data_IF_586868945477
#
_entry.id   IF_586868945477
#
_cell.length_a   1.000
_cell.length_b   1.000
_cell.length_c   1.000
_cell.angle_alpha   90.00
_cell.angle_beta   90.00
_cell.angle_gamma   90.00
#
_symmetry.space_group_name_H-M   'P 1'
#
loop_
_entity.id
_entity.type
_entity.pdbx_description
1 polymer ?
#
# COMPACT_ATOMS: atom_id res chain seq x y z
N UNK A 1 4.73 -7.24 14.30
CA UNK A 1 3.52 -6.37 14.89
C UNK A 1 3.99 -4.95 14.34
N UNK A 2 2.83 -4.87 13.45
CA UNK A 2 2.92 -3.77 12.46
C UNK A 2 1.71 -3.00 13.08
N UNK A 3 1.54 -1.18 13.16
CA UNK A 3 1.03 -0.52 13.95
C UNK A 3 0.78 0.90 12.85
N UNK A 4 -0.46 0.97 12.32
CA UNK A 4 -1.13 2.16 11.17
C UNK A 4 -2.05 2.63 12.58
N UNK A 5 -1.78 4.29 11.82
CA UNK A 5 -2.46 5.41 12.40
C UNK A 5 -3.55 5.38 11.49
N UNK A 6 -4.45 5.52 11.82
CA UNK A 6 -5.67 6.06 10.70
C UNK A 6 -6.31 7.77 11.23
N UNK A 7 -5.90 8.35 10.54
CA UNK A 7 -6.78 10.09 11.20
C UNK A 7 -8.43 9.76 10.47
N UNK A 8 -9.07 10.40 11.55
CA UNK A 8 -10.88 10.32 11.39
C UNK A 8 -11.16 11.78 11.43
N UNK A 9 -10.84 12.52 9.94
CA UNK A 9 -11.04 14.08 9.65
C UNK A 9 -12.60 14.32 9.92
N UNK A 10 -13.44 13.23 9.44
CA UNK A 10 -14.56 13.12 9.02
C UNK A 10 -15.67 13.03 10.68
N UNK A 11 -15.60 14.20 11.16
CA UNK A 11 -16.66 14.03 12.30
C UNK A 11 -17.58 15.37 12.61
N UNK A 12 -18.79 14.51 12.77
CA UNK A 12 -20.11 15.71 12.80
C UNK A 12 -20.44 15.32 14.80
N UNK A 13 -22.03 15.92 14.98
CA UNK A 13 -22.86 15.63 15.97
C UNK A 13 -23.86 15.94 15.58
N UNK A 14 -24.99 15.60 16.02
CA UNK A 14 -26.92 15.85 15.95
C UNK A 14 -27.26 16.78 17.33
N UNK A 15 -28.02 17.21 17.22
CA UNK A 15 -28.46 17.50 18.50
C UNK A 15 -30.16 17.70 17.85
N UNK A 16 -30.97 17.40 18.95
CA UNK A 16 -32.59 17.27 19.64
C UNK A 16 -32.80 18.45 19.45
N UNK A 17 -32.24 19.49 19.93
CA UNK A 17 -32.91 20.65 20.36
C UNK A 17 -32.35 21.77 18.90
N UNK A 18 -31.52 21.14 18.18
CA UNK A 18 -31.60 22.00 16.52
C UNK A 18 -31.57 21.01 15.56
N UNK A 19 -32.95 20.52 15.19
CA UNK A 19 -32.83 19.14 14.62
C UNK A 19 -32.85 19.40 12.92
N UNK A 20 -32.40 20.06 12.28
CA UNK A 20 -32.48 20.79 10.95
C UNK A 20 -31.03 21.43 10.79
N UNK A 21 -30.51 21.63 12.07
CA UNK A 21 -28.58 22.09 11.98
C UNK A 21 -27.74 21.41 11.21
N UNK A 22 -26.65 21.34 10.71
CA UNK A 22 -25.55 20.54 10.82
C UNK A 22 -24.36 20.97 11.70
N UNK A 23 -23.70 20.27 12.12
CA UNK A 23 -22.43 20.90 13.00
C UNK A 23 -20.97 20.15 12.61
N UNK A 24 -20.94 20.30 11.17
CA UNK A 24 -19.92 19.41 10.80
C UNK A 24 -18.39 19.92 10.97
N UNK A 25 -18.73 21.51 11.22
CA UNK A 25 -17.72 22.37 11.01
C UNK A 25 -17.07 23.13 13.09
N UNK A 26 -17.82 21.95 13.49
CA UNK A 26 -17.42 22.60 14.93
C UNK A 26 -16.34 21.70 15.87
N UNK A 27 -15.83 22.66 16.39
CA UNK A 27 -14.44 21.99 17.06
C UNK A 27 -14.69 20.78 18.05
N UNK A 28 -15.77 20.18 18.01
CA UNK A 28 -15.70 19.49 19.45
C UNK A 28 -17.14 18.70 18.72
N UNK A 29 -17.27 17.16 19.24
CA UNK A 29 -18.76 16.58 18.91
C UNK A 29 -18.97 16.32 20.22
N UNK A 30 -20.60 16.02 20.31
CA UNK A 30 -21.33 16.04 21.52
C UNK A 30 -21.76 14.27 21.74
N UNK A 31 -21.38 13.85 23.14
CA UNK A 31 -22.36 12.90 23.11
C UNK A 31 -23.01 12.49 24.47
N UNK A 32 -23.86 12.58 24.37
CA UNK A 32 -25.25 12.40 25.74
C UNK A 32 -26.27 13.55 25.22
N UNK A 33 -26.58 14.23 27.15
CA UNK A 33 -27.24 14.65 27.25
C UNK A 33 -26.54 16.55 27.55
N UNK A 34 -26.67 17.71 26.67
CA UNK A 34 -26.59 18.83 27.13
C UNK A 34 -27.47 19.95 27.84
N UNK A 35 -27.26 20.81 28.51
CA UNK A 35 -28.00 21.96 28.88
C UNK A 35 -28.95 22.65 27.48
N UNK A 36 -27.66 22.81 26.66
CA UNK A 36 -28.16 23.80 25.08
C UNK A 36 -28.69 23.23 24.20
N UNK A 37 -28.11 21.75 23.88
CA UNK A 37 -28.04 21.07 22.73
C UNK A 37 -29.37 19.48 22.56
N UNK A 38 -29.53 19.74 23.96
CA UNK A 38 -30.07 18.60 24.32
C UNK A 38 -29.66 16.99 24.39
N UNK A 39 -30.39 16.02 23.70
CA UNK A 39 -29.75 14.83 23.14
C UNK A 39 -29.02 15.01 22.07
N UNK A 40 -27.46 14.48 22.19
CA UNK A 40 -26.53 14.87 21.03
C UNK A 40 -26.31 13.44 20.81
N UNK A 41 -26.11 13.25 19.65
CA UNK A 41 -25.10 11.51 19.03
C UNK A 41 -24.17 12.45 18.34
N UNK A 42 -22.88 11.71 18.58
CA UNK A 42 -21.83 11.98 17.45
C UNK A 42 -21.81 11.30 16.71
N UNK A 43 -21.44 11.94 15.31
CA UNK A 43 -21.17 10.40 14.04
C UNK A 43 -19.44 10.79 13.45
N UNK A 44 -19.25 10.06 12.72
CA UNK A 44 -17.59 9.83 12.49
C UNK A 44 -17.60 8.95 11.21
N UNK A 45 -17.29 9.06 10.33
CA UNK A 45 -16.79 7.92 9.15
C UNK A 45 -15.24 7.76 9.38
N UNK A 46 -15.10 6.56 8.95
CA UNK A 46 -13.60 6.01 8.93
C UNK A 46 -13.28 5.44 7.96
N UNK A 47 -12.23 6.29 7.09
CA UNK A 47 -11.75 5.35 5.91
C UNK A 47 -10.08 4.38 5.92
N UNK A 48 -10.97 3.32 6.26
CA UNK A 48 -9.28 2.16 6.04
C UNK A 48 -8.89 2.07 5.49
N UNK A 49 -7.43 1.93 5.80
CA UNK A 49 -6.26 1.88 4.47
C UNK A 49 -6.43 0.56 4.21
N UNK A 50 -5.79 0.26 3.23
CA UNK A 50 -5.33 -1.22 2.87
C UNK A 50 -4.71 -2.04 3.13
N UNK A 51 -4.99 -2.89 3.94
CA UNK A 51 -3.98 -3.74 4.74
C UNK A 51 -3.64 -5.19 4.55
N UNK A 52 -2.19 -5.06 4.60
CA UNK A 52 -2.05 -6.78 3.87
C UNK A 52 -2.44 -8.07 4.96
N UNK A 53 -3.40 -7.80 5.49
CA UNK A 53 -4.24 -8.73 6.50
C UNK A 53 -6.40 -8.21 6.68
N UNK A 54 -6.79 -9.17 6.23
CA UNK A 54 -8.42 -9.25 6.80
C UNK A 54 -8.55 -9.04 8.10
N UNK A 55 -7.81 -9.19 8.56
CA UNK A 55 -7.90 -9.17 10.74
C UNK A 55 -7.05 -8.70 11.00
N UNK A 56 -7.01 -7.74 12.13
CA UNK A 56 -6.30 -7.17 13.05
C UNK A 56 -5.64 -7.57 14.21
N UNK A 57 -5.33 -7.45 15.07
CA UNK A 57 -5.21 -7.93 16.89
C UNK A 57 -5.72 -7.22 17.71
N UNK A 58 -5.50 -5.83 16.72
CA UNK A 58 -6.02 -4.87 17.54
C UNK A 58 -6.52 -3.52 16.67
N UNK A 59 -8.52 -2.89 17.18
CA UNK A 59 -8.13 -1.73 16.83
C UNK A 59 -8.74 -0.40 18.09
N UNK A 60 -7.46 0.39 18.33
CA UNK A 60 -8.21 1.31 19.36
C UNK A 60 -8.40 3.00 18.99
N UNK A 61 -10.09 3.20 18.80
CA UNK A 61 -10.56 4.47 18.98
C UNK A 61 -9.74 4.90 20.22
N UNK A 62 -9.02 6.39 19.43
CA UNK A 62 -8.47 7.16 20.43
C UNK A 62 -9.41 8.62 20.15
N UNK A 63 -9.59 9.04 20.96
CA UNK A 63 -10.61 10.22 21.17
C UNK A 63 -10.33 11.34 22.58
N UNK A 64 -9.76 12.78 22.47
CA UNK A 64 -9.45 13.38 23.08
C UNK A 64 -10.67 14.37 23.69
N UNK A 65 -10.37 14.23 25.03
CA UNK A 65 -12.49 14.34 26.11
C UNK A 65 -11.52 16.09 26.27
N UNK A 66 -12.79 16.84 25.17
CA UNK A 66 -12.40 18.54 25.83
C UNK A 66 -13.08 18.91 26.98
N UNK A 67 -14.86 18.53 26.65
CA UNK A 67 -15.57 18.98 28.34
C UNK A 67 -16.04 17.59 28.58
N UNK A 68 -16.40 17.36 29.87
CA UNK A 68 -17.38 16.51 30.54
C UNK A 68 -18.46 17.30 31.93
N UNK A 69 -19.60 17.79 31.36
CA UNK A 69 -20.79 18.09 32.41
C UNK A 69 -20.97 16.62 33.05
N UNK A 70 -21.13 17.27 34.55
CA UNK A 70 -21.40 16.36 35.99
C UNK A 70 -20.13 15.65 36.37
N UNK A 71 -19.85 15.50 37.72
CA UNK A 71 -19.10 14.83 38.32
C UNK A 71 -19.20 13.08 37.87
N UNK A 72 -20.44 12.90 38.06
CA UNK A 72 -20.54 10.66 37.79
C UNK A 72 -20.06 10.84 36.00
N UNK A 73 -19.73 9.65 36.20
CA UNK A 73 -18.67 9.34 34.88
C UNK A 73 -19.93 9.17 34.17
N UNK A 74 -19.31 9.45 32.88
CA UNK A 74 -20.65 8.86 31.47
C UNK A 74 -19.74 7.88 30.23
N UNK A 75 -20.85 7.00 30.76
CA UNK A 75 -20.53 5.88 29.95
C UNK A 75 -20.90 6.03 28.35
N UNK A 76 -19.76 6.12 27.51
CA UNK A 76 -19.94 6.47 26.03
C UNK A 76 -19.70 5.35 25.05
N UNK A 77 -21.07 4.79 24.61
CA UNK A 77 -21.05 3.73 23.79
C UNK A 77 -20.83 3.87 22.57
N UNK A 78 -19.76 3.15 21.83
CA UNK A 78 -19.74 2.64 20.13
C UNK A 78 -20.82 1.84 19.73
N UNK A 79 -21.55 2.74 19.15
CA UNK A 79 -22.41 2.18 17.82
C UNK A 79 -22.32 2.06 16.76
N UNK A 80 -22.57 1.30 16.06
CA UNK A 80 -22.48 0.66 14.42
C UNK A 80 -23.49 1.20 13.81
N UNK A 81 -22.99 2.04 13.07
CA UNK A 81 -24.31 2.99 11.66
C UNK A 81 -24.60 1.73 10.36
N UNK A 82 -25.77 2.02 10.37
CA UNK A 82 -26.45 0.95 9.83
C UNK A 82 -26.64 1.23 8.09
N UNK A 83 -26.95 2.35 7.93
CA UNK A 83 -26.60 3.35 6.35
C UNK A 83 -25.74 4.46 6.25
N UNK A 84 -25.11 4.63 5.49
CA UNK A 84 -24.37 5.80 4.97
C UNK A 84 -25.26 6.91 5.01
N UNK A 85 -24.13 8.07 5.36
CA UNK A 85 -24.79 9.46 5.87
C UNK A 85 -23.74 10.53 5.10
N UNK A 86 -23.90 11.62 4.81
CA UNK A 86 -22.83 13.19 4.03
C UNK A 86 -23.04 13.65 5.49
N UNK A 87 -21.41 13.41 5.94
CA UNK A 87 -20.79 14.37 7.42
C UNK A 87 -21.36 15.87 7.03
N UNK A 88 -21.58 16.45 5.66
CA UNK A 88 -21.74 17.88 5.80
C UNK A 88 -23.14 18.51 5.33
N UNK A 89 -24.11 17.01 5.60
CA UNK A 89 -25.64 17.41 5.28
C UNK A 89 -26.30 16.75 6.41
N UNK A 90 -26.05 16.04 7.15
CA UNK A 90 -26.44 15.09 8.40
C UNK A 90 -27.06 15.92 9.47
N UNK A 91 -28.24 15.74 9.69
CA UNK A 91 -29.42 17.01 10.37
C UNK A 91 -29.60 15.93 11.82
N UNK A 92 -29.90 15.98 12.70
CA UNK A 92 -30.73 15.07 13.90
C UNK A 92 -32.15 14.50 13.32
N UNK A 93 -33.08 15.40 12.03
CA UNK A 93 -33.83 14.50 11.65
C UNK A 93 -33.42 13.08 10.69
N UNK A 94 -32.39 13.59 10.31
CA UNK A 94 -31.79 12.68 8.91
C UNK A 94 -30.21 11.65 9.53
N UNK A 95 -30.57 11.86 10.57
CA UNK A 95 -29.52 10.92 10.89
C UNK A 95 -29.56 9.61 10.46
N UNK A 96 -28.75 8.74 10.41
CA UNK A 96 -28.67 7.21 9.94
C UNK A 96 -29.33 6.76 10.82
N UNK A 97 -29.72 5.23 11.00
CA UNK A 97 -30.07 4.44 12.34
C UNK A 97 -28.71 3.72 12.40
N UNK A 98 -28.65 3.65 13.73
CA UNK A 98 -27.27 2.70 14.25
C UNK A 98 -27.65 1.60 15.64
N UNK A 99 -27.16 0.23 16.00
CA UNK A 99 -27.11 -0.29 16.35
C UNK A 99 -25.76 -0.40 17.50
N UNK A 100 -26.07 -0.56 18.80
CA UNK A 100 -25.17 -0.67 20.31
C UNK A 100 -24.13 -1.79 19.57
N UNK A 101 -22.53 -1.84 20.18
CA UNK A 101 -22.03 -2.61 20.04
C UNK A 101 -21.44 -3.07 21.87
N UNK A 102 -20.64 -3.89 21.69
CA UNK A 102 -20.17 -4.18 23.02
C UNK A 102 -19.26 -3.10 23.60
N UNK A 103 -18.38 -2.18 22.69
CA UNK A 103 -17.45 -1.73 22.92
C UNK A 103 -17.91 -0.09 23.17
N UNK A 104 -17.35 0.12 24.67
CA UNK A 104 -17.43 1.55 25.60
C UNK A 104 -16.50 1.99 26.10
N UNK A 105 -16.23 3.19 27.03
CA UNK A 105 -15.61 3.48 28.25
C UNK A 105 -16.23 4.52 28.59
N UNK A 106 -15.91 5.00 30.17
CA UNK A 106 -16.30 5.27 31.57
C UNK A 106 -15.28 6.88 31.24
N UNK A 107 -16.18 8.06 30.98
CA UNK A 107 -15.70 9.51 31.05
C UNK A 107 -16.00 9.82 31.99
N UNK A 108 -14.38 10.09 32.87
CA UNK A 108 -14.70 10.61 34.41
C UNK A 108 -14.03 12.37 33.88
N UNK A 109 -14.25 13.37 35.07
CA UNK A 109 -13.42 14.50 35.11
C UNK A 109 -11.86 14.40 35.06
N UNK A 110 -11.19 13.26 35.63
CA UNK A 110 -9.90 12.81 35.43
C UNK A 110 -9.21 13.23 33.82
N UNK A 111 -10.36 12.73 32.50
CA UNK A 111 -10.00 11.96 31.35
C UNK A 111 -9.86 13.75 30.75
N UNK A 112 -10.23 15.34 31.36
CA UNK A 112 -10.38 15.87 30.83
C UNK A 112 -8.89 16.26 29.88
N UNK A 113 -8.89 16.67 28.74
CA UNK A 113 -7.62 17.31 28.05
C UNK A 113 -6.89 15.86 27.79
N UNK A 114 -7.16 14.75 28.06
CA UNK A 114 -6.64 13.59 27.74
C UNK A 114 -7.13 12.49 26.77
N UNK A 115 -6.82 11.76 26.17
CA UNK A 115 -7.05 10.99 24.87
C UNK A 115 -7.67 9.31 26.19
N UNK A 116 -8.86 9.47 25.42
CA UNK A 116 -9.41 7.73 26.42
C UNK A 116 -9.43 6.96 25.06
N UNK A 117 -9.78 6.03 25.56
CA UNK A 117 -9.28 4.34 24.89
C UNK A 117 -10.03 3.48 24.67
N UNK A 118 -10.97 3.54 23.15
CA UNK A 118 -12.21 2.90 22.84
C UNK A 118 -11.44 1.68 21.91
N UNK A 119 -11.62 0.06 22.87
CA UNK A 119 -11.45 -1.23 21.61
C UNK A 119 -12.54 -1.44 21.34
N UNK A 120 -12.12 -1.13 19.74
CA UNK A 120 -12.98 -1.15 19.09
C UNK A 120 -12.79 -2.52 17.59
N UNK A 121 -11.71 -3.41 18.23
CA UNK A 121 -11.18 -4.90 17.33
C UNK A 121 -12.25 -5.30 16.76
N UNK A 122 -13.28 -6.09 17.69
CA UNK A 122 -14.86 -6.19 16.80
C UNK A 122 -15.38 -6.05 15.80
N UNK A 123 -15.64 -4.76 15.57
CA UNK A 123 -15.94 -4.03 14.74
C UNK A 123 -15.46 -3.64 13.53
N UNK A 124 -13.77 -3.23 13.63
CA UNK A 124 -12.93 -3.34 12.32
C UNK A 124 -13.02 -4.54 11.83
N UNK A 125 -12.96 -5.50 12.72
CA UNK A 125 -12.48 -6.71 11.76
C UNK A 125 -14.16 -7.28 11.17
N UNK A 126 -15.08 -6.77 11.24
CA UNK A 126 -16.28 -7.08 10.83
C UNK A 126 -16.15 -6.13 9.95
N UNK A 127 -16.13 -5.38 10.03
CA UNK A 127 -15.80 -4.31 8.66
C UNK A 127 -14.52 -4.86 6.87
N UNK A 128 -13.26 -5.01 7.68
CA UNK A 128 -12.74 -5.97 7.29
C UNK A 128 -13.25 -7.26 6.23
N UNK A 129 -14.13 -8.05 6.95
CA UNK A 129 -14.43 -9.43 6.19
C UNK A 129 -15.17 -8.75 5.88
N UNK A 130 -16.13 -8.11 6.09
CA UNK A 130 -17.19 -7.76 5.34
C UNK A 130 -18.67 -8.32 5.38
N UNK A 131 -18.45 -8.61 6.52
CA UNK A 131 -19.77 -9.04 7.44
C UNK A 131 -20.85 -7.54 7.60
N UNK A 132 -19.60 -6.66 8.26
CA UNK A 132 -21.02 -5.36 8.21
C UNK A 132 -20.11 -4.11 7.24
N UNK A 133 -21.45 -3.67 6.68
CA UNK A 133 -20.90 -1.99 6.15
C UNK A 133 -20.24 -1.40 6.82
N UNK A 134 -18.68 -0.57 6.53
CA UNK A 134 -18.22 0.44 7.08
C UNK A 134 -18.92 1.76 6.42
N UNK A 135 -20.30 2.20 7.34
CA UNK A 135 -20.85 3.12 7.11
C UNK A 135 -20.29 4.32 8.00
N UNK A 136 -18.95 4.12 9.27
CA UNK A 136 -18.92 5.10 10.02
C UNK A 136 -19.58 4.56 11.64
N UNK A 137 -19.70 5.24 12.26
CA UNK A 137 -19.75 5.08 14.17
C UNK A 137 -20.86 6.39 14.32
N UNK A 138 -21.52 5.96 15.65
CA UNK A 138 -22.24 6.53 16.21
C UNK A 138 -21.88 6.15 17.63
N UNK A 139 -21.68 7.94 18.63
CA UNK A 139 -21.25 7.67 20.03
C UNK A 139 -22.29 8.36 20.30
N UNK A 140 -23.10 7.38 21.41
CA UNK A 140 -23.84 7.85 22.13
C UNK A 140 -23.58 7.76 23.95
N UNK A 141 -24.40 8.80 24.45
CA UNK A 141 -24.63 8.28 26.07
C UNK A 141 -25.85 8.78 26.73
N UNK A 142 -26.10 7.57 27.54
CA UNK A 142 -27.67 7.68 27.41
C UNK A 142 -28.23 7.67 28.85
N UNK A 143 -27.41 8.22 30.05
CA UNK A 143 -27.55 8.73 31.13
C UNK A 143 -28.42 9.65 31.20
N UNK A 144 -29.20 10.43 30.22
CA UNK A 144 -30.17 11.62 30.42
C UNK A 144 -29.66 12.67 30.85
N UNK A 145 -28.74 13.07 31.82
CA UNK A 145 -27.50 13.65 32.57
C UNK A 145 -26.79 14.53 31.97
N UNK A 146 -25.81 13.51 31.28
CA UNK A 146 -24.00 14.11 31.43
C UNK A 146 -23.87 14.34 29.66
N UNK A 147 -23.20 15.12 29.31
CA UNK A 147 -22.45 15.14 28.15
C UNK A 147 -20.90 15.34 27.97
N UNK A 148 -20.35 14.61 27.39
CA UNK A 148 -18.88 14.63 26.89
C UNK A 148 -18.97 14.93 25.32
N UNK A 149 -17.88 16.28 25.43
CA UNK A 149 -17.62 16.24 23.89
C UNK A 149 -16.02 15.89 23.50
N UNK A 150 -15.80 15.33 22.40
CA UNK A 150 -14.21 15.09 21.77
C UNK A 150 -14.02 16.09 21.04
N UNK A 151 -12.46 16.09 20.92
CA UNK A 151 -12.07 16.65 19.75
C UNK A 151 -12.46 16.59 18.23
N UNK A 152 -12.30 17.69 17.61
CA UNK A 152 -12.40 17.26 15.60
C UNK A 152 -11.06 17.89 15.55
N UNK A 153 -10.87 17.37 13.94
CA UNK A 153 -10.29 17.95 13.07
C UNK A 153 -10.34 19.48 12.86
N UNK A 154 -11.72 19.93 12.95
CA UNK A 154 -11.69 21.55 13.56
C UNK A 154 -11.08 22.30 14.49
N UNK A 155 -10.72 21.35 15.77
CA UNK A 155 -10.06 21.88 17.24
C UNK A 155 -8.52 23.14 16.44
N UNK A 156 -7.99 24.02 16.57
CA UNK A 156 -6.62 23.90 16.03
C UNK A 156 -5.19 23.54 17.04
N UNK A 157 -5.74 22.44 17.29
CA UNK A 157 -4.55 21.73 18.24
C UNK A 157 -4.53 20.01 17.55
N UNK A 158 -3.66 19.72 16.78
CA UNK A 158 -3.45 18.72 16.57
C UNK A 158 -3.35 17.19 17.23
N UNK A 159 -2.90 17.11 18.44
CA UNK A 159 -3.11 16.32 19.84
C UNK A 159 -4.10 15.70 19.94
N UNK A 160 -5.78 16.59 19.95
CA UNK A 160 -6.83 16.50 19.91
C UNK A 160 -8.05 15.70 18.83
N UNK A 161 -7.24 15.60 17.74
CA UNK A 161 -7.64 15.01 16.55
C UNK A 161 -7.78 13.38 16.88
N UNK A 162 -9.33 12.92 16.27
CA UNK A 162 -9.52 11.70 16.31
C UNK A 162 -8.82 10.84 15.60
N UNK A 163 -8.52 9.74 16.36
CA UNK A 163 -7.80 8.66 15.32
C UNK A 163 -7.66 7.34 15.73
N UNK A 164 -7.86 6.57 14.99
CA UNK A 164 -7.77 4.44 14.88
C UNK A 164 -6.37 4.23 14.86
N UNK A 165 -5.97 3.78 15.84
CA UNK A 165 -4.66 2.85 16.17
C UNK A 165 -4.82 1.31 15.56
N UNK A 166 -4.41 1.02 14.37
CA UNK A 166 -4.41 -0.19 14.31
C UNK A 166 -3.64 -1.47 14.28
N UNK A 167 -3.39 -2.29 15.26
CA UNK A 167 -1.99 -2.98 15.22
C UNK A 167 -2.37 -4.55 14.35
N UNK A 168 -1.79 -5.45 13.79
CA UNK A 168 -1.86 -6.61 13.38
C UNK A 168 -0.52 -7.10 13.32
N UNK A 169 -0.78 -8.72 13.50
CA UNK A 169 0.69 -9.38 13.31
C UNK A 169 0.15 -10.23 12.40
N UNK A 170 0.99 -9.16 11.00
CA UNK A 170 0.72 -9.42 9.61
C UNK A 170 3.00 -9.68 9.85
N UNK A 171 3.28 -10.89 9.80
CA UNK A 171 4.69 -11.51 9.62
C UNK A 171 4.05 -11.25 7.86
N UNK A 172 5.06 -10.41 6.67
CA UNK A 172 4.98 -10.44 5.59
C UNK A 172 5.15 -12.36 5.93
N UNK A 173 4.41 -12.92 5.43
CA UNK A 173 4.49 -14.88 5.87
C UNK A 173 6.17 -14.98 4.72
N UNK A 174 7.30 -15.32 5.79
CA UNK A 174 8.37 -15.93 5.03
C UNK A 174 8.16 -16.48 3.52
N UNK A 175 7.02 -16.95 3.48
CA UNK A 175 6.94 -17.61 2.42
C UNK A 175 5.68 -16.54 1.62
N UNK A 176 5.56 -15.21 1.35
CA UNK A 176 4.61 -14.44 0.94
C UNK A 176 5.59 -14.42 -0.65
N UNK A 177 4.29 -14.32 -2.18
CA UNK A 177 5.22 -14.29 -2.98
C UNK A 177 5.56 -12.88 -3.50
N UNK A 178 5.29 -12.27 -2.77
CA UNK A 178 5.83 -10.78 -2.86
C UNK A 178 7.25 -11.12 -2.28
N UNK A 179 7.52 -11.63 -1.21
CA UNK A 179 8.78 -11.82 -0.57
C UNK A 179 10.20 -12.56 -1.42
N UNK A 180 9.28 -14.08 -1.69
CA UNK A 180 10.03 -14.53 -2.68
C UNK A 180 10.53 -14.13 -4.02
N UNK A 181 9.76 -13.18 -4.23
CA UNK A 181 10.36 -12.33 -5.37
C UNK A 181 11.41 -11.27 -5.46
N UNK A 182 11.31 -10.78 -4.22
CA UNK A 182 12.69 -10.12 -3.84
C UNK A 182 13.47 -10.58 -3.46
N UNK A 183 13.67 -11.77 -2.65
CA UNK A 183 14.62 -13.20 -2.00
C UNK A 183 15.14 -13.38 -3.86
N UNK A 184 14.68 -13.44 -4.66
CA UNK A 184 14.72 -14.28 -6.31
C UNK A 184 15.70 -13.22 -6.70
N UNK A 185 15.23 -11.92 -6.93
CA UNK A 185 15.63 -10.36 -7.36
C UNK A 185 17.19 -10.30 -6.75
N UNK A 186 17.20 -10.75 -5.45
CA UNK A 186 18.56 -10.35 -4.95
C UNK A 186 19.23 -11.66 -5.42
N UNK A 187 19.02 -12.54 -5.59
CA UNK A 187 19.82 -13.96 -5.98
C UNK A 187 20.06 -13.97 -7.11
N UNK A 188 19.52 -13.24 -8.57
CA UNK A 188 19.79 -12.81 -9.38
C UNK A 188 21.02 -11.86 -9.26
N UNK A 189 20.55 -10.49 -8.55
CA UNK A 189 22.03 -9.44 -8.64
C UNK A 189 22.56 -10.23 -8.23
N UNK A 190 23.00 -10.86 -6.92
CA UNK A 190 24.32 -11.64 -6.77
C UNK A 190 24.90 -12.33 -7.76
N UNK A 191 24.17 -13.19 -8.13
CA UNK A 191 24.71 -13.94 -9.83
C UNK A 191 25.25 -12.79 -10.93
N UNK A 192 24.73 -11.56 -10.95
CA UNK A 192 25.00 -10.53 -12.03
C UNK A 192 26.40 -10.01 -11.61
N UNK A 193 26.23 -9.76 -10.32
CA UNK A 193 27.95 -9.18 -9.94
C UNK A 193 28.77 -10.30 -9.75
N UNK A 194 28.63 -11.92 -9.77
CA UNK A 194 29.45 -12.52 -10.24
C UNK A 194 30.10 -13.31 -11.30
N UNK A 195 29.07 -13.02 -12.18
CA UNK A 195 29.20 -13.32 -13.51
C UNK A 195 29.55 -12.83 -14.63
N UNK A 196 29.04 -11.10 -14.35
CA UNK A 196 29.00 -10.22 -15.21
C UNK A 196 29.87 -9.07 -14.72
N UNK A 197 31.03 -9.30 -13.44
CA UNK A 197 31.85 -8.30 -12.89
C UNK A 197 32.43 -7.06 -13.44
N UNK A 198 32.84 -6.95 -14.53
CA UNK A 198 32.93 -6.26 -15.35
C UNK A 198 32.22 -5.28 -16.29
N UNK A 199 31.30 -5.92 -16.34
CA UNK A 199 30.34 -5.79 -18.03
C UNK A 199 29.56 -4.09 -17.31
N UNK A 200 29.31 -3.42 -18.05
CA UNK A 200 28.67 -2.02 -18.08
C UNK A 200 27.01 -2.40 -18.30
N UNK A 201 26.76 -2.15 -17.02
CA UNK A 201 25.19 -2.90 -16.47
C UNK A 201 24.10 -1.88 -16.71
N UNK A 202 22.79 -1.67 -17.09
CA UNK A 202 22.13 -0.59 -17.10
C UNK A 202 20.74 -1.32 -15.95
N UNK A 203 20.27 -0.39 -15.18
CA UNK A 203 19.42 -0.74 -14.35
C UNK A 203 18.44 0.13 -13.92
N UNK A 204 17.20 -0.70 -14.68
CA UNK A 204 16.09 0.72 -14.91
C UNK A 204 15.40 0.89 -13.79
N UNK A 205 14.47 1.52 -13.41
CA UNK A 205 14.15 2.29 -12.35
C UNK A 205 12.34 2.55 -12.47
N UNK A 206 11.56 2.20 -11.47
CA UNK A 206 9.50 2.84 -11.56
C UNK A 206 9.88 4.34 -11.80
N UNK A 207 11.06 4.93 -11.41
CA UNK A 207 10.99 6.23 -11.42
C UNK A 207 11.18 7.18 -12.96
N UNK A 208 10.51 8.32 -13.31
CA UNK A 208 10.43 9.32 -14.17
C UNK A 208 11.95 9.86 -14.71
N UNK A 209 12.87 10.16 -13.42
CA UNK A 209 13.63 11.11 -13.65
C UNK A 209 14.68 10.62 -13.24
N UNK A 210 14.87 9.56 -12.60
CA UNK A 210 15.80 8.04 -12.53
C UNK A 210 15.76 6.94 -13.07
N UNK A 211 15.16 7.18 -14.28
CA UNK A 211 14.62 6.38 -15.01
C UNK A 211 15.30 4.92 -15.36
N UNK A 212 16.70 5.29 -15.30
CA UNK A 212 17.90 4.26 -15.47
C UNK A 212 19.31 4.86 -14.66
N UNK A 213 19.81 3.66 -14.66
CA UNK A 213 21.14 4.08 -13.46
C UNK A 213 22.44 2.45 -14.36
N UNK A 214 23.29 3.67 -14.65
CA UNK A 214 24.37 2.60 -15.67
C UNK A 214 25.84 2.70 -14.70
N UNK A 215 26.48 1.18 -14.57
CA UNK A 215 27.64 1.22 -14.05
C UNK A 215 28.61 -0.34 -13.76
N UNK A 216 29.19 -0.40 -13.71
CA UNK A 216 29.99 -1.82 -13.31
C UNK A 216 29.13 -2.54 -12.14
N UNK A 217 28.88 -3.36 -11.96
CA UNK A 217 28.51 -4.47 -11.03
C UNK A 217 29.21 -4.40 -9.68
N UNK A 218 28.47 -4.60 -8.57
CA UNK A 218 29.72 -3.97 -7.02
C UNK A 218 29.34 -4.86 -6.28
N UNK A 219 27.82 -4.45 -5.73
CA UNK A 219 27.51 -4.83 -4.23
C UNK A 219 26.27 -4.95 -4.64
N UNK A 220 25.56 -6.05 -3.55
CA UNK A 220 24.35 -6.19 -3.21
C UNK A 220 24.03 -5.94 -1.61
N UNK A 221 23.78 -5.00 -1.11
CA UNK A 221 24.57 -4.05 0.64
C UNK A 221 23.10 -4.85 1.56
N UNK A 222 23.63 -5.42 2.19
CA UNK A 222 22.54 -5.97 3.60
C UNK A 222 22.51 -5.19 4.88
N UNK A 223 21.50 -4.82 5.33
CA UNK A 223 22.31 -4.80 7.28
C UNK A 223 22.32 -5.89 7.52
N UNK A 224 22.76 -5.56 9.08
CA UNK A 224 23.32 -6.54 9.77
C UNK A 224 22.09 -7.46 10.29
N UNK A 225 21.00 -7.55 10.06
CA UNK A 225 19.60 -7.99 10.57
C UNK A 225 19.21 -8.33 9.70
N UNK A 226 19.59 -7.69 8.14
CA UNK A 226 18.50 -8.40 7.08
C UNK A 226 19.08 -9.61 6.84
N UNK A 227 18.11 -10.55 6.04
CA UNK A 227 18.34 -12.36 5.48
C UNK A 227 18.62 -11.79 3.87
N UNK A 228 18.38 -11.05 3.22
CA UNK A 228 19.12 -10.64 2.26
C UNK A 228 19.25 -9.17 1.37
N UNK A 229 20.54 -8.93 0.64
CA UNK A 229 20.69 -7.59 0.39
C UNK A 229 19.67 -6.98 -0.31
N UNK A 230 19.09 -5.58 -0.16
CA UNK A 230 17.84 -4.61 -0.59
C UNK A 230 18.56 -3.62 -1.61
N UNK A 231 19.65 -3.27 -1.52
CA UNK A 231 20.79 -2.09 -2.29
C UNK A 231 21.34 -1.88 -2.87
N UNK A 232 21.26 -2.45 -4.31
CA UNK A 232 21.93 -2.70 -5.39
C UNK A 232 23.04 -1.64 -5.57
N UNK A 233 24.18 -2.09 -5.74
CA UNK A 233 25.36 -0.75 -6.14
C UNK A 233 26.16 -1.09 -7.04
N UNK A 234 26.04 -0.40 -8.24
CA UNK A 234 26.84 -0.56 -9.38
C UNK A 234 28.11 1.08 -8.97
N UNK A 235 28.99 0.64 -9.67
CA UNK A 235 30.24 1.62 -9.99
C UNK A 235 30.51 2.47 -11.31
N UNK A 236 30.26 3.88 -11.08
CA UNK A 236 30.53 4.80 -12.36
C UNK A 236 31.69 5.51 -11.50
N UNK A 237 32.60 5.33 -12.76
CA UNK A 237 33.76 6.26 -12.43
C UNK A 237 34.49 6.38 -11.15
N UNK A 238 34.14 5.17 -10.14
CA UNK A 238 34.76 4.99 -8.92
C UNK A 238 33.80 5.55 -8.12
N UNK A 239 32.64 6.38 -8.34
CA UNK A 239 31.39 6.45 -7.54
C UNK A 239 30.09 5.54 -7.69
N UNK A 240 29.79 5.59 -6.26
CA UNK A 240 28.81 4.36 -5.80
C UNK A 240 27.13 4.72 -6.18
N UNK A 241 26.96 4.42 -7.35
CA UNK A 241 25.42 4.11 -7.55
C UNK A 241 24.27 3.42 -7.09
N UNK A 242 23.68 3.93 -5.74
CA UNK A 242 22.53 3.33 -5.13
C UNK A 242 21.23 2.79 -5.59
N UNK A 243 20.71 1.69 -5.62
CA UNK A 243 19.66 1.22 -6.53
C UNK A 243 18.59 0.38 -5.27
N UNK A 244 17.56 0.75 -4.97
CA UNK A 244 16.83 0.36 -4.24
C UNK A 244 16.08 -1.12 -4.48
N UNK A 245 16.28 -2.65 -4.23
CA UNK A 245 15.62 -3.55 -5.15
C UNK A 245 14.04 -2.91 -5.50
N UNK A 246 13.09 -2.86 -4.63
CA UNK A 246 11.75 -2.18 -4.69
C UNK A 246 11.72 -1.40 -6.30
N UNK A 247 12.77 -0.58 -6.38
CA UNK A 247 12.53 0.30 -7.64
C UNK A 247 13.17 -0.41 -8.90
N UNK A 248 14.13 -1.45 -8.86
CA UNK A 248 14.28 -2.36 -9.86
C UNK A 248 13.27 -2.77 -11.41
N UNK A 249 12.82 -2.66 -12.09
CA UNK A 249 12.15 -2.58 -13.16
C UNK A 249 12.84 -3.26 -14.62
N UNK A 250 14.12 -3.48 -14.53
CA UNK A 250 14.21 -4.40 -15.47
C UNK A 250 16.36 -3.96 -15.20
N UNK A 251 16.96 -5.46 -15.72
CA UNK A 251 18.65 -5.38 -15.64
C UNK A 251 19.21 -5.71 -16.97
N UNK A 252 19.46 -4.92 -17.98
CA UNK A 252 20.03 -4.74 -18.92
C UNK A 252 21.76 -5.15 -18.58
N UNK A 253 22.45 -6.20 -18.95
CA UNK A 253 23.43 -6.97 -18.82
C UNK A 253 24.85 -5.98 -19.50
N UNK A 254 24.29 -5.47 -20.27
CA UNK A 254 25.36 -5.03 -21.78
C UNK A 254 25.36 -5.49 -22.74
N UNK A 255 26.03 -4.84 -23.97
CA UNK A 255 26.29 -5.59 -25.56
C UNK A 255 27.19 -6.22 -25.32
N UNK A 256 27.25 -7.37 -25.79
CA UNK A 256 27.81 -8.58 -26.60
C UNK A 256 27.50 -9.42 -25.10
N UNK A 257 27.19 -9.69 -24.04
CA UNK A 257 27.28 -10.10 -22.88
C UNK A 257 25.97 -11.48 -23.47
N UNK A 258 26.72 -12.57 -22.42
CA UNK A 258 25.84 -13.83 -23.20
C UNK A 258 24.91 -14.36 -21.44
N UNK A 259 24.29 -14.99 -21.57
CA UNK A 259 23.76 -15.53 -20.68
C UNK A 259 24.48 -16.81 -20.03
N UNK A 260 24.78 -16.73 -18.85
CA UNK A 260 25.41 -17.70 -18.28
C UNK A 260 24.40 -18.89 -17.94
N UNK A 261 24.68 -19.77 -18.64
CA UNK A 261 23.63 -21.46 -17.81
C UNK A 261 24.37 -21.55 -16.47
N UNK A 262 24.83 -21.27 -16.26
CA UNK A 262 25.12 -21.54 -14.94
C UNK A 262 24.21 -20.80 -13.74
N UNK A 263 23.42 -19.70 -14.25
CA UNK A 263 22.54 -19.00 -13.71
C UNK A 263 21.49 -20.25 -12.59
N UNK A 264 21.26 -19.96 -11.41
CA UNK A 264 20.10 -20.49 -10.11
C UNK A 264 19.18 -19.69 -9.90
N UNK A 265 18.30 -20.30 -9.60
CA UNK A 265 17.06 -19.78 -9.54
C UNK A 265 16.45 -20.39 -7.58
N UNK A 266 15.82 -19.60 -6.82
CA UNK A 266 15.33 -20.34 -6.01
C UNK A 266 14.43 -21.28 -5.59
N UNK A 267 14.14 -22.24 -4.92
CA UNK A 267 13.22 -23.21 -4.81
C UNK A 267 11.99 -22.67 -4.34
N UNK A 268 10.72 -22.95 -5.15
CA UNK A 268 9.46 -22.39 -5.19
C UNK A 268 8.85 -22.75 -4.13
N UNK A 269 8.83 -21.88 -2.82
CA UNK A 269 7.98 -22.43 -1.59
C UNK A 269 6.71 -22.74 -1.75
N UNK A 270 6.24 -23.92 -0.73
CA UNK A 270 4.21 -23.25 -0.52
C UNK A 270 4.24 -21.50 -0.60
N UNK A 271 3.40 -21.09 -1.42
CA UNK A 271 3.06 -19.72 -0.93
C UNK A 271 2.02 -19.81 0.17
N UNK A 272 1.65 -19.01 0.95
CA UNK A 272 0.68 -18.85 1.54
C UNK A 272 -0.23 -18.40 0.80
N UNK A 273 -1.57 -18.58 0.88
CA UNK A 273 -2.61 -18.36 -0.27
C UNK A 273 -3.26 -16.55 -0.01
N UNK A 274 -3.21 -15.84 -1.05
CA UNK A 274 -3.10 -14.28 -0.89
C UNK A 274 -3.23 -13.85 -2.51
N UNK A 275 -3.63 -12.57 -2.50
CA UNK A 275 -3.43 -11.59 -3.73
C UNK A 275 -2.36 -11.88 -4.62
N UNK A 276 -0.95 -11.71 -3.71
CA UNK A 276 -0.14 -11.64 -3.99
C UNK A 276 0.88 -13.09 -4.65
N UNK A 277 0.34 -14.27 -3.52
CA UNK A 277 0.52 -15.50 -5.08
C UNK A 277 -0.60 -15.39 -6.04
N UNK A 278 -1.93 -15.10 -5.97
CA UNK A 278 -1.83 -15.57 -7.19
C UNK A 278 -1.62 -14.68 -8.35
N UNK A 279 -1.29 -13.00 -8.11
CA UNK A 279 -0.83 -12.29 -9.05
C UNK A 279 0.79 -13.37 -9.61
N UNK A 280 1.43 -13.99 -8.91
CA UNK A 280 3.09 -14.08 -9.15
C UNK A 280 2.75 -15.64 -9.85
N UNK A 281 2.05 -15.86 -9.37
CA UNK A 281 1.56 -17.84 -10.22
C UNK A 281 0.89 -17.66 -11.13
N UNK A 282 -0.28 -16.62 -11.34
CA UNK A 282 -0.80 -16.64 -12.99
C UNK A 282 0.18 -15.86 -13.99
N UNK A 283 0.83 -14.86 -13.42
CA UNK A 283 2.18 -13.97 -14.46
C UNK A 283 3.37 -15.34 -14.89
N UNK A 284 3.99 -16.29 -14.08
CA UNK A 284 4.31 -17.38 -14.51
C UNK A 284 3.38 -18.84 -15.49
N UNK A 285 2.48 -18.81 -14.64
CA UNK A 285 1.80 -19.65 -15.81
C UNK A 285 1.30 -18.98 -17.20
N UNK A 286 0.67 -18.20 -17.07
CA UNK A 286 0.42 -17.27 -18.14
C UNK A 286 1.56 -17.00 -19.29
N UNK A 287 2.98 -17.15 -18.94
CA UNK A 287 3.76 -16.79 -19.95
C UNK A 287 4.46 -18.06 -20.06
N UNK A 288 3.88 -19.42 -20.08
CA UNK A 288 4.90 -20.23 -20.33
C UNK A 288 4.03 -20.49 -21.41
N UNK A 289 3.51 -20.21 -21.71
CA UNK A 289 2.74 -19.98 -23.28
C UNK A 289 2.90 -19.05 -24.20
N UNK A 290 3.42 -18.19 -23.97
CA UNK A 290 4.39 -17.44 -24.91
C UNK A 290 5.50 -17.65 -25.03
N UNK A 291 5.90 -17.19 -26.35
CA UNK A 291 7.54 -16.72 -26.91
C UNK A 291 7.81 -15.41 -26.62
N UNK A 292 7.21 -14.47 -27.76
CA UNK A 292 7.63 -13.38 -28.50
C UNK A 292 6.59 -12.45 -27.37
N UNK A 293 7.61 -11.11 -26.78
CA UNK A 293 6.55 -10.44 -25.67
C UNK A 293 7.20 -8.87 -25.90
N UNK A 294 5.76 -7.73 -25.72
CA UNK A 294 6.56 -6.78 -24.96
C UNK A 294 5.81 -6.01 -24.01
N UNK A 295 6.89 -5.91 -22.73
CA UNK A 295 6.85 -5.89 -21.51
C UNK A 295 7.04 -4.26 -20.90
N UNK A 296 5.74 -3.70 -20.29
CA UNK A 296 5.67 -2.46 -20.35
C UNK A 296 5.90 -2.72 -18.59
N UNK A 297 6.53 -2.15 -17.77
CA UNK A 297 7.66 -1.99 -16.83
C UNK A 297 7.73 -0.22 -16.57
N UNK A 298 7.73 -0.01 -14.80
CA UNK A 298 8.12 0.67 -14.14
C UNK A 298 6.74 2.08 -15.02
N UNK A 299 7.60 3.40 -15.06
CA UNK A 299 6.52 4.48 -15.15
C UNK A 299 6.56 4.84 -17.07
N UNK A 300 8.16 4.71 -17.32
CA UNK A 300 7.89 4.52 -18.80
C UNK A 300 9.15 4.17 -19.64
N UNK A 301 9.14 3.00 -18.75
CA UNK A 301 10.28 1.59 -19.73
C UNK A 301 9.60 0.71 -20.16
N UNK A 302 10.03 0.22 -21.85
CA UNK A 302 9.35 -0.98 -22.18
C UNK A 302 10.47 -2.09 -22.52
N UNK A 303 10.23 -3.43 -22.57
CA UNK A 303 11.22 -3.99 -22.81
C UNK A 303 10.98 -5.17 -23.65
N UNK A 304 11.12 -5.74 -25.38
CA UNK A 304 10.65 -6.30 -26.49
C UNK A 304 11.97 -7.35 -26.32
N UNK A 305 11.57 -9.06 -26.35
CA UNK A 305 11.92 -9.78 -26.83
C UNK A 305 11.61 -11.06 -26.55
N UNK A 306 12.07 -12.10 -26.98
CA UNK A 306 12.01 -13.62 -26.75
C UNK A 306 11.52 -13.86 -25.61
N UNK A 307 11.22 -14.61 -24.44
CA UNK A 307 11.17 -15.25 -23.40
C UNK A 307 11.97 -16.11 -23.59
N UNK A 308 13.76 -16.09 -22.63
CA UNK A 308 14.72 -16.97 -22.63
C UNK A 308 14.66 -17.90 -21.71
N UNK A 309 14.03 -17.23 -20.50
CA UNK A 309 13.83 -17.77 -19.11
C UNK A 309 12.45 -17.21 -18.40
N UNK A 310 11.65 -18.51 -18.34
CA UNK A 310 10.76 -18.03 -17.04
C UNK A 310 10.48 -18.52 -15.79
N UNK A 311 10.97 -17.99 -14.69
CA UNK A 311 10.85 -18.40 -13.27
C UNK A 311 10.21 -17.34 -12.47
N UNK A 312 9.84 -18.09 -11.18
CA UNK A 312 8.69 -17.53 -10.25
C UNK A 312 9.83 -15.76 -9.51
N UNK A 313 8.66 -15.17 -10.20
CA UNK A 313 9.16 -13.45 -9.54
C UNK A 313 9.94 -13.04 -10.93
N UNK A 314 10.81 -13.61 -11.29
CA UNK A 314 11.73 -13.07 -12.80
C UNK A 314 11.38 -13.46 -14.03
N UNK A 315 11.79 -12.78 -15.03
CA UNK A 315 11.64 -13.40 -16.48
C UNK A 315 12.84 -12.83 -17.54
N UNK A 316 13.37 -13.65 -18.32
CA UNK A 316 15.15 -13.24 -18.45
C UNK A 316 14.34 -12.86 -20.06
N UNK A 317 14.66 -12.02 -20.86
CA UNK A 317 14.47 -12.00 -22.19
C UNK A 317 15.96 -11.82 -22.64
N UNK A 318 15.62 -12.67 -23.75
CA UNK A 318 16.87 -12.99 -24.42
C UNK A 318 16.89 -13.29 -26.32
N UNK A 319 17.59 -13.41 -26.94
CA UNK A 319 17.24 -14.06 -28.54
C UNK A 319 17.26 -16.02 -28.49
N UNK A 320 17.59 -16.74 -29.33
CA UNK A 320 17.38 -17.47 -28.59
C UNK A 320 18.78 -18.43 -28.33
N UNK A 321 19.82 -17.88 -28.41
CA UNK A 321 21.15 -18.13 -28.31
C UNK A 321 21.46 -17.37 -26.68
N UNK A 322 20.48 -16.63 -26.06
CA UNK A 322 21.30 -16.31 -24.73
C UNK A 322 21.96 -15.11 -25.25
N UNK A 323 21.95 -14.43 -26.13
CA UNK A 323 23.05 -12.92 -26.31
C UNK A 323 21.99 -11.67 -25.58
N UNK A 324 22.19 -10.86 -24.97
CA UNK A 324 21.94 -9.65 -24.54
C UNK A 324 20.80 -9.89 -23.40
N UNK A 325 21.14 -10.64 -22.45
CA UNK A 325 19.99 -11.51 -21.20
C UNK A 325 19.65 -9.81 -20.87
N UNK A 326 17.83 -9.84 -20.77
CA UNK A 326 17.39 -8.11 -19.80
C UNK A 326 16.70 -9.23 -18.29
N UNK A 327 17.09 -8.95 -17.14
CA UNK A 327 16.74 -9.70 -16.03
C UNK A 327 14.85 -9.05 -15.56
N UNK A 328 13.63 -9.49 -15.59
CA UNK A 328 12.74 -8.45 -15.42
C UNK A 328 12.08 -9.34 -14.44
N UNK A 329 12.52 -8.06 -13.06
CA UNK A 329 11.18 -8.86 -11.99
C UNK A 329 9.75 -8.54 -12.25
N UNK A 330 8.65 -9.39 -11.73
CA UNK A 330 7.50 -9.76 -12.54
C UNK A 330 6.80 -8.27 -12.12
N UNK A 331 7.04 -8.19 -10.15
CA UNK A 331 6.26 -7.17 -9.06
C UNK A 331 5.87 -6.03 -10.08
N UNK A 332 6.93 -4.86 -10.62
CA UNK A 332 7.11 -4.06 -11.57
C UNK A 332 6.17 -3.85 -12.97
N UNK A 333 5.65 -5.24 -13.20
CA UNK A 333 5.01 -5.03 -14.51
C UNK A 333 3.98 -4.19 -14.68
N UNK A 334 4.03 -3.72 -15.47
CA UNK A 334 2.22 -2.56 -15.41
C UNK A 334 1.42 -3.40 -16.78
N UNK A 335 2.10 -3.75 -17.81
CA UNK A 335 1.39 -4.58 -18.84
C UNK A 335 2.11 -5.26 -19.75
N UNK A 336 1.62 -6.64 -20.62
CA UNK A 336 2.27 -7.12 -21.06
C UNK A 336 1.67 -7.27 -22.46
N UNK A 337 1.97 -7.38 -23.99
CA UNK A 337 1.32 -7.21 -25.18
C UNK A 337 2.38 -9.08 -25.64
N UNK A 338 1.77 -9.70 -25.39
CA UNK A 338 2.20 -10.79 -26.19
C UNK A 338 2.10 -10.43 -28.24
N UNK A 339 3.39 -11.25 -28.84
CA UNK A 339 3.38 -10.63 -30.30
C UNK A 339 2.08 -11.83 -30.59
N UNK A 340 1.61 -10.96 -31.71
CA UNK A 340 0.66 -11.92 -32.47
C UNK A 340 1.17 -12.42 -33.68
N UNK A 341 1.79 -13.96 -33.40
CA UNK A 341 2.56 -14.95 -34.10
C UNK A 341 3.96 -14.96 -34.32
N UNK A 342 4.67 -15.69 -34.40
CA UNK A 342 6.31 -14.91 -34.66
C UNK A 342 6.90 -14.42 -35.49
N UNK A 343 6.70 -12.61 -35.71
CA UNK A 343 6.59 -11.63 -36.40
C UNK A 343 8.42 -11.28 -36.68
N UNK A 344 9.37 -11.97 -35.72
CA UNK A 344 11.08 -12.37 -35.41
C UNK A 344 11.32 -13.28 -36.67
N UNK A 345 10.85 -13.27 -36.97
CA UNK A 345 11.48 -14.13 -38.49
C UNK A 345 13.13 -13.36 -38.74
N UNK A 346 13.81 -13.91 -38.75
CA UNK A 346 15.37 -13.80 -39.09
C UNK A 346 15.60 -12.82 -40.00
N UNK A 347 15.83 -11.35 -39.28
CA UNK A 347 16.94 -10.35 -39.72
C UNK A 347 18.34 -11.43 -39.38
N UNK A 348 18.89 -11.48 -40.82
CA UNK A 348 20.26 -11.17 -40.33
C UNK A 348 21.01 -9.95 -40.03
N UNK A 349 21.23 -9.58 -39.29
CA UNK A 349 22.18 -8.69 -39.13
C UNK A 349 22.63 -9.01 -37.47
N UNK A 350 23.93 -8.63 -36.77
CA UNK A 350 24.82 -8.48 -35.65
C UNK A 350 23.91 -7.48 -34.85
N UNK A 351 22.72 -7.14 -34.91
CA UNK A 351 21.93 -6.71 -34.17
C UNK A 351 21.03 -6.72 -32.79
N UNK A 352 21.19 -7.25 -31.77
CA UNK A 352 20.63 -7.63 -30.48
C UNK A 352 18.98 -7.94 -31.20
N UNK A 353 18.00 -9.03 -30.89
CA UNK A 353 16.86 -8.75 -31.11
C UNK A 353 16.22 -8.38 -29.81
N UNK A 354 16.41 -8.41 -28.54
CA UNK A 354 16.05 -7.60 -27.45
C UNK A 354 16.14 -6.15 -27.20
N UNK A 355 15.25 -5.21 -27.03
CA UNK A 355 15.37 -4.20 -26.88
C UNK A 355 14.48 -3.31 -25.60
N UNK A 356 15.14 -2.50 -24.96
CA UNK A 356 14.82 -1.88 -23.72
C UNK A 356 14.96 -0.50 -23.63
N UNK A 357 14.03 0.03 -23.77
CA UNK A 357 13.67 1.72 -24.04
C UNK A 357 13.31 2.28 -22.79
N UNK A 358 13.54 3.89 -22.98
CA UNK A 358 12.79 4.50 -21.98
C UNK A 358 12.16 5.56 -23.15
N UNK A 359 10.75 5.68 -22.75
CA UNK A 359 9.93 6.58 -23.60
C UNK A 359 10.15 8.01 -22.91
N UNK A 360 10.55 8.62 -23.68
CA UNK A 360 10.51 10.38 -23.87
C UNK A 360 9.54 11.01 -24.08
N UNK A 361 8.98 11.22 -23.79
CA UNK A 361 7.55 12.71 -23.85
C UNK A 361 7.65 13.72 -24.84
N UNK A 362 7.39 13.47 -25.98
CA UNK A 362 7.57 14.15 -27.21
C UNK A 362 6.49 15.64 -26.89
N UNK A 363 7.52 16.48 -26.67
CA UNK A 363 7.25 18.40 -26.55
C UNK A 363 6.05 17.93 -27.96
N UNK A 364 5.19 17.97 -28.17
CA UNK A 364 3.83 18.79 -28.89
C UNK A 364 4.81 19.79 -29.15
N UNK A 365 5.43 19.91 -30.63
CA UNK A 365 5.41 21.43 -31.18
C UNK A 365 3.83 21.97 -31.73
N UNK A 366 3.95 22.73 -30.67
CA UNK A 366 2.59 23.39 -31.04
C UNK A 366 2.70 24.92 -32.04
N UNK A 367 3.11 24.36 -33.30
CA UNK A 367 2.96 25.02 -34.47
C UNK A 367 2.36 26.22 -34.65
N UNK A 368 2.30 27.41 -33.87
CA UNK A 368 1.39 28.65 -34.17
C UNK A 368 1.12 28.81 -35.59
N UNK A 369 -0.46 29.01 -35.64
CA UNK A 369 -1.28 29.39 -36.53
C UNK A 369 -1.33 30.54 -37.10
#
# INVERSE_FOLDING_TARGET
MSTVVVDIPSTTFVSSAQPTINFSVYPTIYSGTDTQYQNCISLMQIALPSLPVNFVDSAVLQLAVIVKSGTNPSTVVVNTVMEPFNRTAVTYNTQPAYTPTQSQVNVTTNDLYKTVEIDITALVNSWLNGTVANNGLALTNSDGTTVVQFGTDNISWEPYFPKLMLTYTGTPSENSATNFCYSQLAHIIQQIIIFYPTNTVTVFTKGLTASSITGTPYQLFASPVAKNGALFIVMDNGQEQTIPLNSITAIYTGDGTVYSPSFTYLPVPTFTPGYDTDIVTTYYEYLNSKTDVDIYTGSNVHATGTIYKNEYGIIVLSDGSGNTPVFIPVLPITAIIPAASPSLAKAESSKSQVSINVENQIEKEVTPK
#
